data_IF_309211888901
#
_entry.id   IF_309211888901
#
_cell.length_a   1.000
_cell.length_b   1.000
_cell.length_c   1.000
_cell.angle_alpha   90.00
_cell.angle_beta   90.00
_cell.angle_gamma   90.00
#
_symmetry.space_group_name_H-M   'P 1'
#
loop_
_entity.id
_entity.type
_entity.pdbx_description
1 polymer ?
#
# COMPACT_ATOMS: atom_id res chain seq x y z
N UNK A 1 -6.18 -2.36 -5.95
CA UNK A 1 -4.94 -2.12 -6.17
C UNK A 1 -4.45 -1.86 -4.90
N UNK A 2 -3.39 -2.86 -4.77
CA UNK A 2 -2.36 -3.13 -3.40
C UNK A 2 -1.16 -1.43 -3.30
N UNK A 3 -1.69 -0.82 -2.73
CA UNK A 3 -0.32 0.14 -2.36
C UNK A 3 0.08 -0.40 -1.23
N UNK A 4 1.28 -1.17 -1.38
CA UNK A 4 2.27 -1.84 -0.24
C UNK A 4 2.49 -0.39 0.63
N UNK A 5 1.90 -0.41 1.71
CA UNK A 5 1.98 0.67 2.48
C UNK A 5 3.42 0.10 2.80
N UNK A 6 4.36 1.02 3.05
CA UNK A 6 6.15 0.21 3.56
C UNK A 6 5.54 0.56 4.90
N UNK A 7 5.48 -0.26 5.32
CA UNK A 7 5.43 -0.75 7.49
C UNK A 7 4.74 1.02 7.87
N UNK A 8 3.77 1.35 8.99
CA UNK A 8 3.76 1.58 9.57
C UNK A 8 5.27 2.11 11.19
N UNK A 9 6.22 0.51 10.57
CA UNK A 9 7.30 0.01 11.15
C UNK A 9 8.55 -0.17 10.74
N UNK A 10 8.37 0.64 9.59
CA UNK A 10 9.99 0.72 8.96
C UNK A 10 9.75 1.99 7.65
N UNK A 11 10.91 3.35 8.69
CA UNK A 11 10.79 4.16 7.71
C UNK A 11 9.32 5.37 7.84
N UNK A 12 8.90 5.62 9.38
CA UNK A 12 9.42 6.92 10.10
C UNK A 12 10.75 7.08 10.55
N UNK A 13 11.02 7.53 9.86
CA UNK A 13 12.58 8.26 9.76
C UNK A 13 12.08 9.53 10.79
N UNK A 14 11.98 9.21 12.01
CA UNK A 14 11.79 11.11 13.04
C UNK A 14 13.19 11.43 13.14
N UNK A 15 13.47 12.09 12.18
CA UNK A 15 14.87 13.09 12.46
C UNK A 15 14.48 14.20 13.52
N UNK A 16 15.17 13.98 14.75
CA UNK A 16 15.21 15.24 15.39
C UNK A 16 16.86 15.68 15.24
N UNK A 17 16.61 16.92 15.89
CA UNK A 17 16.85 18.33 14.68
C UNK A 17 18.30 19.12 15.18
N UNK A 18 18.60 19.04 13.32
CA UNK A 18 19.52 20.14 13.12
C UNK A 18 20.06 20.12 11.75
N UNK A 19 19.25 21.33 11.26
CA UNK A 19 19.44 22.04 9.75
C UNK A 19 19.12 20.95 8.85
N UNK A 20 18.81 21.57 7.79
CA UNK A 20 18.47 20.99 5.97
C UNK A 20 19.73 19.92 5.83
N UNK A 21 20.65 19.50 6.64
CA UNK A 21 22.01 19.13 6.04
C UNK A 21 22.12 17.49 6.81
N UNK A 22 21.28 17.37 7.67
CA UNK A 22 21.59 16.00 8.49
C UNK A 22 20.55 15.20 7.79
N UNK A 23 19.74 15.12 7.03
CA UNK A 23 19.22 14.04 6.63
C UNK A 23 19.53 14.18 4.81
N UNK A 24 19.95 15.18 4.83
CA UNK A 24 20.78 14.71 2.91
C UNK A 24 22.25 14.38 3.45
N UNK A 25 22.77 14.51 4.44
CA UNK A 25 24.41 13.62 4.78
C UNK A 25 23.54 12.14 4.80
N UNK A 26 23.03 11.74 5.45
CA UNK A 26 22.03 10.27 5.80
C UNK A 26 21.79 10.02 4.55
N UNK A 27 21.29 10.39 3.72
CA UNK A 27 20.90 9.98 2.26
C UNK A 27 21.98 9.60 1.41
N UNK A 28 22.78 10.41 2.17
CA UNK A 28 24.50 9.63 1.33
C UNK A 28 25.49 8.80 2.15
N UNK A 29 25.06 8.48 3.28
CA UNK A 29 25.68 7.38 4.15
C UNK A 29 24.77 6.50 4.46
N UNK A 30 23.77 6.58 4.18
CA UNK A 30 23.00 5.13 5.22
C UNK A 30 22.42 4.27 3.58
N UNK A 31 22.44 3.16 3.58
CA UNK A 31 21.97 2.03 2.54
C UNK A 31 20.38 2.39 2.45
N UNK A 32 19.55 2.74 3.43
CA UNK A 32 18.60 2.50 3.91
C UNK A 32 17.52 3.48 2.90
N UNK A 33 18.21 4.89 2.78
CA UNK A 33 17.67 5.94 2.30
C UNK A 33 18.34 6.05 0.93
N UNK A 34 19.17 5.12 0.10
CA UNK A 34 19.47 5.14 -1.36
C UNK A 34 18.59 5.16 -2.57
N UNK A 35 18.34 6.34 -2.92
CA UNK A 35 17.73 6.37 -3.65
C UNK A 35 16.34 7.05 -3.77
N UNK A 36 16.47 7.04 -2.23
CA UNK A 36 14.63 7.98 -1.88
C UNK A 36 15.08 9.53 -2.45
N UNK A 37 14.22 9.99 -2.83
CA UNK A 37 13.78 11.32 -3.35
C UNK A 37 13.19 12.65 -2.02
N UNK A 38 13.31 14.21 -2.39
CA UNK A 38 12.28 14.72 -1.65
C UNK A 38 12.47 15.80 -2.54
N UNK A 39 11.12 16.65 -2.09
CA UNK A 39 11.19 17.47 -3.05
C UNK A 39 12.03 18.68 -2.04
N UNK A 40 11.09 19.94 -2.83
CA UNK A 40 11.88 21.54 -1.91
C UNK A 40 11.31 21.96 -1.05
N UNK A 41 11.82 22.64 0.39
CA UNK A 41 10.97 22.48 1.40
C UNK A 41 10.70 24.00 1.17
N UNK A 42 9.79 24.59 0.85
CA UNK A 42 9.03 25.60 0.40
C UNK A 42 8.63 26.34 1.70
N UNK A 43 8.64 25.65 3.16
CA UNK A 43 8.04 26.29 4.35
C UNK A 43 9.18 26.35 5.20
N UNK A 44 8.66 27.04 6.16
CA UNK A 44 9.62 27.49 7.35
C UNK A 44 9.73 25.96 8.43
N UNK A 45 11.04 25.81 9.12
CA UNK A 45 11.06 24.92 10.42
C UNK A 45 10.32 24.86 10.89
N UNK A 46 9.70 23.52 10.95
CA UNK A 46 8.64 22.86 11.43
C UNK A 46 8.59 22.30 13.18
N UNK A 47 9.88 22.41 13.34
CA UNK A 47 10.16 22.24 14.89
C UNK A 47 11.00 23.20 15.40
N UNK A 48 11.15 23.97 16.73
CA UNK A 48 10.42 23.96 18.03
C UNK A 48 9.63 25.19 18.68
N UNK A 49 8.04 24.86 17.95
CA UNK A 49 7.37 25.60 18.74
C UNK A 49 6.71 26.09 20.47
N UNK A 50 6.41 27.69 20.99
CA UNK A 50 5.62 27.24 22.29
C UNK A 50 4.40 26.62 21.14
N UNK A 51 4.27 25.95 22.95
CA UNK A 51 2.57 25.02 22.20
C UNK A 51 1.86 26.01 22.84
N UNK A 52 0.42 26.06 21.37
CA UNK A 52 -0.60 26.62 21.38
C UNK A 52 -0.45 28.34 20.35
N UNK A 53 0.64 27.71 19.96
CA UNK A 53 1.56 28.62 19.48
C UNK A 53 2.25 28.81 17.34
N UNK A 54 2.57 29.87 17.02
CA UNK A 54 3.55 29.82 15.67
C UNK A 54 4.62 30.43 16.40
N UNK A 55 5.00 31.03 17.46
CA UNK A 55 6.19 31.39 17.87
C UNK A 55 7.21 30.14 18.37
N UNK A 56 8.34 30.19 17.57
CA UNK A 56 9.28 29.26 17.81
C UNK A 56 9.95 29.28 19.16
N UNK A 57 10.50 28.24 19.45
CA UNK A 57 11.22 27.87 21.36
C UNK A 57 11.51 29.49 21.76
N UNK A 58 10.81 30.22 22.78
CA UNK A 58 11.16 30.76 23.56
C UNK A 58 11.42 30.52 24.75
N UNK A 59 11.73 29.36 25.56
CA UNK A 59 12.06 29.18 26.42
C UNK A 59 13.55 29.29 26.97
N UNK A 60 14.15 29.34 28.09
CA UNK A 60 15.25 29.37 28.55
C UNK A 60 16.41 28.07 27.63
N UNK A 61 16.19 27.21 27.07
CA UNK A 61 16.88 26.29 26.50
C UNK A 61 16.83 26.64 24.95
N UNK A 62 16.04 27.62 24.32
CA UNK A 62 16.75 28.59 23.00
C UNK A 62 16.61 27.63 21.72
N UNK A 63 15.98 26.55 21.39
CA UNK A 63 16.45 25.40 20.74
C UNK A 63 16.14 26.15 18.97
N UNK A 64 17.35 26.00 18.84
CA UNK A 64 17.07 26.06 16.80
C UNK A 64 16.10 25.37 16.13
N UNK A 65 15.34 26.55 15.12
CA UNK A 65 14.42 25.77 14.70
C UNK A 65 14.71 24.39 13.56
N UNK A 66 14.06 23.38 13.28
CA UNK A 66 14.32 22.52 12.40
C UNK A 66 13.00 22.35 11.84
N UNK A 67 13.88 21.73 10.50
CA UNK A 67 12.66 20.62 10.10
C UNK A 67 12.55 19.18 10.08
N UNK A 68 11.52 18.79 10.65
CA UNK A 68 11.00 17.26 10.69
C UNK A 68 9.93 17.13 10.05
N UNK A 69 10.09 15.70 10.46
CA UNK A 69 8.53 15.35 9.82
C UNK A 69 8.68 15.10 8.16
N UNK A 70 10.03 15.03 7.61
CA UNK A 70 10.33 15.20 6.24
C UNK A 70 9.80 13.87 5.14
N UNK A 71 9.33 14.30 4.05
CA UNK A 71 8.62 13.28 3.26
C UNK A 71 9.50 12.82 2.45
N UNK A 72 10.12 11.20 1.91
CA UNK A 72 10.69 11.01 0.74
C UNK A 72 10.28 9.67 0.58
N UNK A 73 10.14 10.12 -1.09
CA UNK A 73 9.89 9.08 -1.92
C UNK A 73 10.63 7.91 -2.66
N UNK A 74 10.69 7.26 -3.16
CA UNK A 74 11.42 6.31 -4.15
C UNK A 74 10.57 5.33 -5.30
N UNK A 75 10.64 5.89 -6.64
CA UNK A 75 10.26 5.26 -7.61
C UNK A 75 11.32 3.96 -7.78
N UNK A 76 10.56 2.35 -7.89
CA UNK A 76 11.57 1.54 -8.29
C UNK A 76 11.76 1.50 -9.48
N UNK A 77 12.56 1.35 -10.38
CA UNK A 77 12.88 1.29 -11.77
C UNK A 77 11.85 -0.06 -12.16
N UNK A 78 10.91 -0.39 -13.17
CA UNK A 78 10.28 -1.69 -13.64
C UNK A 78 11.72 -2.63 -13.16
N UNK A 79 11.58 -4.13 -13.03
CA UNK A 79 12.39 -4.64 -13.13
C UNK A 79 12.81 -5.10 -14.78
N UNK A 80 13.72 -5.17 -15.16
CA UNK A 80 13.92 -5.01 -16.58
C UNK A 80 13.17 -5.90 -17.64
N UNK A 81 12.44 -6.35 -17.10
CA UNK A 81 11.55 -7.67 -18.34
C UNK A 81 10.24 -6.82 -18.66
N UNK A 82 9.67 -7.37 -19.25
CA UNK A 82 8.29 -7.10 -20.21
C UNK A 82 7.26 -6.49 -19.20
N UNK A 83 6.46 -6.17 -19.22
CA UNK A 83 5.27 -6.10 -18.73
C UNK A 83 5.01 -7.36 -18.64
N UNK A 84 4.20 -8.36 -17.39
CA UNK A 84 3.25 -9.15 -17.54
C UNK A 84 2.18 -9.57 -18.67
N UNK A 85 1.71 -8.23 -19.63
CA UNK A 85 0.82 -7.95 -20.43
C UNK A 85 2.18 -8.01 -22.04
N UNK A 86 3.28 -8.33 -21.60
CA UNK A 86 4.33 -8.32 -22.99
C UNK A 86 4.18 -6.77 -23.62
N UNK A 87 3.61 -5.93 -23.26
CA UNK A 87 4.03 -4.03 -23.62
C UNK A 87 5.28 -3.66 -23.53
N UNK A 88 5.63 -3.10 -23.99
CA UNK A 88 7.05 -1.72 -23.75
C UNK A 88 5.96 -0.68 -22.42
N UNK A 89 6.49 0.05 -21.51
CA UNK A 89 6.48 0.96 -21.00
C UNK A 89 5.61 1.10 -19.98
N UNK A 90 5.97 0.23 -18.83
CA UNK A 90 5.75 0.55 -17.23
C UNK A 90 6.41 2.04 -17.14
N UNK A 91 6.22 2.77 -17.66
CA UNK A 91 6.76 4.07 -17.72
C UNK A 91 5.77 5.05 -16.22
N UNK A 92 5.64 4.82 -15.14
CA UNK A 92 5.66 5.53 -14.05
C UNK A 92 6.27 6.76 -13.61
N UNK A 93 5.30 7.86 -13.98
CA UNK A 93 5.69 9.06 -13.45
C UNK A 93 5.54 9.52 -12.40
N UNK A 94 6.15 9.56 -11.68
CA UNK A 94 5.64 10.20 -10.30
C UNK A 94 5.96 11.74 -10.34
N UNK A 95 4.81 12.76 -9.69
CA UNK A 95 5.82 13.77 -9.48
C UNK A 95 4.42 14.52 -8.27
N UNK A 96 5.68 15.26 -7.25
CA UNK A 96 4.82 15.76 -6.12
C UNK A 96 4.55 16.97 -6.89
N UNK A 97 3.04 17.48 -6.54
CA UNK A 97 1.92 17.89 -6.60
C UNK A 97 2.19 19.49 -5.12
N UNK A 98 2.41 18.89 -4.13
CA UNK A 98 2.17 19.58 -3.03
C UNK A 98 3.38 19.17 -1.70
N UNK A 99 4.14 19.76 -0.69
CA UNK A 99 4.48 19.50 -0.11
C UNK A 99 4.98 20.95 1.09
N UNK A 100 4.10 20.85 2.18
CA UNK A 100 3.88 21.47 3.01
C UNK A 100 3.52 21.80 4.23
N UNK A 101 4.07 22.43 5.66
CA UNK A 101 3.63 22.32 6.55
C UNK A 101 2.48 23.31 6.67
N UNK A 102 1.20 22.44 7.84
CA UNK A 102 0.48 22.88 8.49
C UNK A 102 0.32 23.87 10.06
N UNK A 103 0.40 25.22 9.45
CA UNK A 103 1.06 25.86 10.69
C UNK A 103 -0.68 26.37 11.64
N UNK A 104 -1.75 25.44 11.14
CA UNK A 104 -2.82 25.72 11.85
C UNK A 104 -3.02 24.78 13.34
N UNK A 105 -1.86 23.82 13.23
CA UNK A 105 -1.99 23.04 13.91
C UNK A 105 -1.24 23.40 15.39
N UNK A 106 -1.57 23.94 16.57
CA UNK A 106 -0.62 24.54 17.43
C UNK A 106 -0.83 23.68 18.68
N UNK A 107 -1.14 22.37 18.53
CA UNK A 107 -1.72 21.53 20.21
C UNK A 107 0.14 21.00 20.44
N UNK A 108 0.72 20.72 19.10
CA UNK A 108 1.91 20.92 20.48
C UNK A 108 3.11 21.49 19.41
N UNK A 109 4.34 21.42 19.75
CA UNK A 109 6.03 22.14 19.37
C UNK A 109 6.41 21.65 18.26
N UNK A 110 5.43 20.54 17.66
CA UNK A 110 5.76 19.92 15.91
C UNK A 110 4.80 20.53 15.21
N UNK A 111 5.00 21.03 14.06
CA UNK A 111 4.21 21.25 12.94
C UNK A 111 3.91 20.12 11.82
N UNK A 112 2.67 18.89 11.62
CA UNK A 112 2.33 18.62 10.54
C UNK A 112 3.21 18.60 9.25
N UNK A 113 3.75 17.92 8.86
CA UNK A 113 4.07 18.22 7.02
C UNK A 113 3.16 17.08 6.19
N UNK A 114 2.56 17.30 4.97
CA UNK A 114 1.95 17.12 4.36
C UNK A 114 2.49 16.97 2.64
N UNK A 115 2.22 15.51 1.76
CA UNK A 115 2.76 15.74 0.71
C UNK A 115 1.72 15.44 -0.30
N UNK A 116 1.77 15.66 -1.49
CA UNK A 116 0.81 15.04 -2.31
C UNK A 116 1.29 14.76 -4.00
N UNK A 117 1.05 13.29 -4.23
CA UNK A 117 1.65 13.15 -5.49
C UNK A 117 0.78 12.78 -6.43
N UNK A 118 0.85 13.10 -7.54
CA UNK A 118 0.65 12.72 -8.96
C UNK A 118 1.33 11.27 -9.56
N UNK A 119 0.38 10.07 -10.00
CA UNK A 119 0.80 9.24 -10.57
C UNK A 119 0.40 9.13 -11.99
N UNK A 120 1.20 9.12 -12.99
CA UNK A 120 1.01 8.93 -14.26
C UNK A 120 1.34 7.96 -14.76
N UNK A 121 0.86 7.05 -15.58
CA UNK A 121 1.22 5.60 -15.75
C UNK A 121 0.74 5.78 -17.54
N UNK A 122 1.67 5.03 -18.28
CA UNK A 122 1.77 5.43 -19.66
C UNK A 122 0.28 4.47 -20.43
N UNK A 123 0.12 3.56 -19.59
CA UNK A 123 -1.09 2.73 -20.03
C UNK A 123 -1.62 2.00 -18.75
N UNK A 124 -3.38 1.44 -19.19
CA UNK A 124 -3.62 1.09 -18.38
C UNK A 124 -4.63 0.19 -19.12
N UNK A 125 -4.15 -1.17 -18.69
CA UNK A 125 -5.03 -2.32 -19.11
C UNK A 125 -6.21 -2.20 -18.51
N UNK A 126 -7.18 -2.11 -19.20
CA UNK A 126 -8.66 -2.47 -19.00
C UNK A 126 -8.91 -4.03 -18.92
N UNK A 127 -8.43 -5.08 -19.04
CA UNK A 127 -8.23 -6.59 -18.99
C UNK A 127 -7.61 -6.98 -17.69
N UNK A 128 -7.66 -7.36 -16.58
CA UNK A 128 -6.42 -7.90 -15.71
C UNK A 128 -6.32 -9.42 -16.11
N UNK A 129 -5.06 -9.21 -16.39
CA UNK A 129 -4.21 -10.57 -16.87
C UNK A 129 -4.47 -11.83 -16.04
N UNK A 130 -4.63 -11.56 -15.05
CA UNK A 130 -5.53 -12.85 -13.91
C UNK A 130 -7.07 -12.07 -13.65
N UNK A 131 -8.06 -12.79 -13.78
CA UNK A 131 -9.52 -13.01 -13.91
C UNK A 131 -9.72 -13.80 -12.54
N UNK A 132 -9.68 -13.48 -11.45
CA UNK A 132 -10.47 -14.17 -10.25
C UNK A 132 -12.05 -14.12 -10.25
N UNK A 133 -12.46 -15.58 -10.13
CA UNK A 133 -14.20 -15.49 -10.20
C UNK A 133 -14.54 -16.04 -8.43
N UNK A 134 -14.90 -15.89 -7.51
CA UNK A 134 -15.11 -16.50 -6.41
C UNK A 134 -16.93 -16.36 -6.48
N UNK A 135 -17.70 -17.24 -5.10
CA UNK A 135 -18.63 -17.16 -5.04
C UNK A 135 -19.01 -15.53 -4.15
N UNK A 136 -20.06 -15.02 -4.35
CA UNK A 136 -20.23 -13.66 -3.30
C UNK A 136 -20.50 -13.75 -1.62
N UNK A 137 -20.43 -14.78 -0.94
CA UNK A 137 -20.32 -15.22 0.01
C UNK A 137 -19.63 -16.72 0.05
N UNK A 138 -18.94 -16.75 0.91
CA UNK A 138 -18.26 -17.78 1.65
C UNK A 138 -18.85 -18.71 3.14
N UNK A 139 -19.84 -19.27 3.34
CA UNK A 139 -20.74 -19.63 4.76
C UNK A 139 -20.04 -20.96 5.19
N UNK A 140 -19.29 -22.01 3.99
CA UNK A 140 -19.30 -22.77 4.21
C UNK A 140 -18.02 -23.74 3.69
N UNK A 141 -17.25 -24.37 3.94
CA UNK A 141 -15.66 -24.75 3.34
C UNK A 141 -15.99 -25.01 2.01
N UNK A 142 -16.58 -25.84 1.67
CA UNK A 142 -17.05 -26.45 0.41
C UNK A 142 -16.89 -25.44 -0.77
N UNK A 143 -17.80 -24.25 -0.20
CA UNK A 143 -17.72 -22.99 -0.80
C UNK A 143 -16.49 -22.09 -1.47
N UNK A 144 -15.54 -22.76 -0.74
CA UNK A 144 -14.40 -21.23 -0.70
C UNK A 144 -13.14 -22.40 -1.77
N UNK A 145 -14.21 -22.59 -3.08
CA UNK A 145 -13.24 -22.86 -4.40
C UNK A 145 -12.90 -21.30 -5.50
N UNK A 146 -11.85 -21.39 -5.85
CA UNK A 146 -11.50 -19.96 -6.52
C UNK A 146 -10.98 -20.25 -7.72
N UNK A 147 -12.54 -19.67 -8.74
CA UNK A 147 -12.11 -20.33 -10.43
C UNK A 147 -10.88 -18.60 -10.92
N UNK A 148 -10.24 -19.15 -11.67
CA UNK A 148 -9.48 -17.77 -11.99
C UNK A 148 -8.95 -17.98 -14.05
N UNK A 149 -8.90 -17.38 -14.40
CA UNK A 149 -8.59 -17.36 -15.97
C UNK A 149 -7.58 -16.53 -16.41
N UNK A 150 -6.61 -17.11 -16.94
CA UNK A 150 -5.14 -16.21 -17.12
C UNK A 150 -4.49 -16.07 -18.75
N UNK A 151 -4.70 -14.55 -19.05
CA UNK A 151 -4.00 -14.46 -20.03
C UNK A 151 -2.77 -14.90 -20.75
N UNK A 152 -2.66 -15.11 -22.22
CA UNK A 152 -1.69 -16.40 -22.50
C UNK A 152 -0.55 -15.69 -22.85
N UNK A 153 -0.78 -14.72 -22.81
CA UNK A 153 1.01 -13.60 -22.68
C UNK A 153 1.80 -13.55 -21.39
N UNK A 154 1.25 -14.09 -20.18
CA UNK A 154 1.75 -14.27 -18.85
C UNK A 154 2.63 -15.24 -18.74
N UNK A 155 4.09 -14.86 -18.13
CA UNK A 155 5.35 -15.72 -17.41
C UNK A 155 5.26 -16.38 -16.04
N UNK A 156 4.20 -18.07 -16.14
CA UNK A 156 3.95 -18.29 -15.00
C UNK A 156 4.99 -18.92 -14.28
N UNK A 157 4.79 -18.62 -12.89
CA UNK A 157 5.89 -19.54 -12.03
C UNK A 157 4.94 -20.18 -11.08
N UNK A 158 5.66 -21.69 -11.01
CA UNK A 158 5.90 -22.61 -9.62
C UNK A 158 5.26 -21.89 -8.27
N UNK A 159 5.70 -20.97 -8.18
CA UNK A 159 5.62 -20.14 -6.48
C UNK A 159 4.94 -18.99 -6.84
N UNK A 160 3.70 -18.79 -7.88
CA UNK A 160 2.22 -18.03 -8.06
C UNK A 160 1.31 -18.31 -6.74
N UNK A 161 0.67 -17.48 -6.03
CA UNK A 161 -0.28 -18.15 -5.10
C UNK A 161 -1.38 -17.22 -5.36
N UNK A 162 -2.50 -17.57 -4.77
CA UNK A 162 -3.77 -17.28 -4.73
C UNK A 162 -3.55 -16.56 -3.34
N UNK A 163 -3.99 -15.55 -2.47
CA UNK A 163 -3.75 -15.14 -1.19
C UNK A 163 -5.32 -14.87 -0.79
N UNK A 164 -6.11 -14.88 0.22
CA UNK A 164 -7.22 -14.39 1.01
C UNK A 164 -6.64 -13.41 1.70
N UNK A 165 -7.55 -12.37 1.50
CA UNK A 165 -6.88 -10.91 2.35
C UNK A 165 -8.13 -10.16 2.29
N UNK A 166 -7.79 -9.98 4.03
CA UNK A 166 -9.05 -9.16 4.62
C UNK A 166 -9.09 -7.45 4.08
N UNK A 167 -10.41 -7.02 3.90
CA UNK A 167 -10.57 -5.85 2.92
C UNK A 167 -9.10 -4.50 4.09
N UNK A 168 -8.44 -3.69 3.01
CA UNK A 168 -7.86 -2.40 3.98
C UNK A 168 -6.43 -3.63 4.20
N UNK A 169 -5.81 -4.27 3.64
CA UNK A 169 -4.65 -4.84 3.96
C UNK A 169 -3.44 -4.30 3.34
N UNK A 170 -2.56 -4.27 3.81
CA UNK A 170 -1.15 -2.87 3.60
C UNK A 170 -0.47 -3.64 2.43
N UNK A 171 0.07 -5.03 2.69
CA UNK A 171 1.30 -5.26 1.96
C UNK A 171 0.29 -6.54 1.56
N UNK A 172 1.33 -7.42 0.11
CA UNK A 172 0.83 -8.89 -0.89
C UNK A 172 1.52 -9.50 0.39
N UNK A 173 2.01 -9.69 1.36
CA UNK A 173 2.23 -10.69 2.51
C UNK A 173 1.31 -10.35 3.85
N UNK A 174 0.08 -9.80 3.92
CA UNK A 174 -0.57 -9.43 5.19
C UNK A 174 -2.13 -10.78 4.52
N UNK A 175 -2.05 -12.05 3.82
CA UNK A 175 -3.04 -12.73 3.66
C UNK A 175 -3.24 -13.41 4.59
N UNK A 176 -4.39 -13.97 4.64
CA UNK A 176 -5.07 -14.42 6.35
C UNK A 176 -4.69 -15.85 5.33
N UNK A 177 -4.72 -16.32 4.49
CA UNK A 177 -4.64 -17.78 3.96
C UNK A 177 -4.37 -17.53 2.43
N UNK A 178 -4.26 -18.77 1.85
CA UNK A 178 -3.15 -18.92 0.91
C UNK A 178 -3.22 -20.15 0.21
N UNK A 179 -3.12 -20.05 -0.97
CA UNK A 179 -2.95 -21.44 -2.02
C UNK A 179 -2.24 -21.21 -3.23
N UNK A 180 -1.41 -22.24 -3.62
CA UNK A 180 -0.51 -22.02 -4.26
C UNK A 180 -1.25 -22.25 -5.82
N UNK A 181 -1.40 -21.35 -6.54
CA UNK A 181 -1.78 -21.63 -7.77
C UNK A 181 -1.33 -22.74 -9.04
N UNK A 182 -2.18 -23.22 -9.65
CA UNK A 182 -2.39 -24.56 -10.73
C UNK A 182 -1.47 -24.03 -11.60
N UNK A 183 -0.99 -24.77 -12.35
CA UNK A 183 -0.11 -24.87 -13.00
C UNK A 183 -0.26 -25.94 -14.46
N UNK A 184 -1.63 -27.24 -14.40
CA UNK A 184 -2.12 -27.72 -15.18
C UNK A 184 -3.40 -27.15 -15.58
N UNK A 185 -3.64 -27.00 -17.25
CA UNK A 185 -4.97 -26.76 -17.58
C UNK A 185 -6.05 -27.96 -17.74
N UNK A 186 -6.99 -27.43 -16.73
CA UNK A 186 -8.38 -28.28 -16.58
C UNK A 186 -9.26 -27.68 -17.88
N UNK A 187 -9.18 -26.71 -18.69
CA UNK A 187 -10.18 -26.47 -19.56
C UNK A 187 -10.02 -25.20 -19.68
N UNK A 188 -9.28 -24.89 -21.40
CA UNK A 188 -9.45 -23.74 -21.97
C UNK A 188 -8.91 -22.30 -21.00
N UNK A 189 -7.77 -22.41 -20.30
CA UNK A 189 -7.25 -21.60 -19.65
C UNK A 189 -7.84 -21.20 -18.46
N UNK A 190 -8.75 -22.23 -17.90
CA UNK A 190 -9.97 -22.22 -16.85
C UNK A 190 -8.90 -22.96 -15.50
N UNK A 191 -9.00 -22.56 -14.75
CA UNK A 191 -8.02 -22.90 -13.49
C UNK A 191 -9.05 -23.10 -12.24
N UNK A 192 -8.49 -23.96 -11.08
CA UNK A 192 -9.56 -23.98 -10.10
C UNK A 192 -8.72 -24.36 -8.94
N UNK A 193 -9.11 -23.26 -8.14
CA UNK A 193 -8.19 -24.20 -6.31
C UNK A 193 -9.28 -24.29 -5.38
N UNK A 194 -8.73 -24.46 -4.16
CA UNK A 194 -10.06 -24.29 -3.30
C UNK A 194 -8.79 -24.22 -1.72
N UNK A 195 -9.46 -23.47 -0.94
CA UNK A 195 -8.71 -23.25 0.40
C UNK A 195 -9.06 -24.34 1.55
N UNK A 196 -7.95 -24.54 2.34
CA UNK A 196 -8.73 -25.99 3.43
C UNK A 196 -9.09 -25.31 4.32
N UNK A 197 -10.22 -26.22 4.84
CA UNK A 197 -11.31 -25.60 6.21
C UNK A 197 -10.73 -24.99 6.60
N UNK A 198 -8.84 -25.53 7.25
CA UNK A 198 -8.52 -24.94 8.38
C UNK A 198 -7.52 -23.73 7.84
N UNK A 199 -7.56 -23.64 7.20
CA UNK A 199 -6.73 -21.80 6.91
C UNK A 199 -7.72 -21.11 7.00
N UNK A 200 -9.16 -21.26 6.33
CA UNK A 200 -10.36 -20.31 6.51
C UNK A 200 -10.37 -19.61 7.90
N UNK A 201 -10.62 -17.97 8.08
CA UNK A 201 -10.75 -16.72 8.45
C UNK A 201 -11.90 -17.82 9.82
N UNK A 202 -11.86 -17.20 10.90
CA UNK A 202 -13.23 -17.78 11.85
C UNK A 202 -14.14 -16.15 11.86
N UNK A 203 -15.03 -16.36 11.55
CA UNK A 203 -16.13 -14.88 12.02
C UNK A 203 -16.47 -15.06 10.55
N UNK A 204 -16.90 -13.63 10.96
CA UNK A 204 -17.84 -12.32 9.65
C UNK A 204 -16.70 -11.60 9.11
N UNK A 205 -16.45 -11.08 8.01
CA UNK A 205 -15.99 -9.86 7.63
C UNK A 205 -15.89 -9.86 5.81
N UNK A 206 -15.60 -8.82 5.04
CA UNK A 206 -15.25 -8.25 3.24
C UNK A 206 -13.80 -8.79 3.96
N UNK A 207 -13.58 -9.94 2.32
CA UNK A 207 -12.50 -10.48 2.33
C UNK A 207 -12.36 -10.26 0.79
N UNK A 208 -11.22 -10.03 0.09
CA UNK A 208 -10.38 -10.02 -0.99
C UNK A 208 -9.48 -11.24 -1.67
N UNK A 209 -9.55 -11.92 -3.06
CA UNK A 209 -8.84 -12.83 -3.18
C UNK A 209 -7.37 -11.52 -4.24
N UNK A 210 -6.43 -12.47 -4.12
CA UNK A 210 -5.20 -11.42 -4.86
C UNK A 210 -4.18 -12.88 -5.77
N UNK A 211 -4.38 -12.61 -7.00
CA UNK A 211 -3.06 -13.64 -7.46
C UNK A 211 -1.76 -12.67 -7.21
N UNK A 212 -0.86 -13.30 -6.31
CA UNK A 212 0.60 -13.00 -6.79
C UNK A 212 1.56 -13.59 -7.94
N UNK A 213 2.36 -12.93 -7.72
CA UNK A 213 3.34 -13.36 -9.18
C UNK A 213 4.40 -13.61 -8.57
N UNK A 214 5.22 -14.77 -8.11
CA UNK A 214 6.43 -14.15 -7.91
C UNK A 214 7.42 -13.88 -8.54
N UNK A 215 7.36 -14.29 -9.70
CA UNK A 215 8.53 -13.64 -10.83
C UNK A 215 8.33 -11.95 -11.27
N UNK A 216 7.12 -11.63 -10.64
CA UNK A 216 7.25 -9.85 -10.99
C UNK A 216 7.10 -9.35 -9.59
N UNK A 217 6.69 -10.54 -8.65
CA UNK A 217 6.71 -9.75 -7.37
C UNK A 217 5.66 -9.06 -6.72
N UNK A 218 4.45 -8.98 -7.63
CA UNK A 218 3.21 -8.05 -7.32
C UNK A 218 1.82 -8.61 -7.22
N UNK A 219 1.02 -7.94 -6.45
CA UNK A 219 -0.59 -8.99 -7.32
C UNK A 219 -1.09 -8.68 -8.93
N UNK A 220 -1.56 -9.29 -9.32
CA UNK A 220 -1.78 -8.93 -10.76
C UNK A 220 -3.13 -9.05 -11.06
N UNK A 221 -4.19 -9.95 -10.22
CA UNK A 221 -5.19 -9.79 -10.24
C UNK A 221 -6.00 -9.95 -8.92
N UNK A 222 -7.21 -9.23 -8.63
CA UNK A 222 -7.77 -8.88 -7.43
C UNK A 222 -9.41 -9.31 -7.71
N UNK A 223 -10.23 -9.86 -6.73
CA UNK A 223 -11.31 -9.35 -6.88
C UNK A 223 -12.00 -8.41 -6.66
N UNK A 224 -13.11 -8.29 -6.37
CA UNK A 224 -14.33 -7.18 -5.84
C UNK A 224 -14.07 -7.79 -4.60
N UNK A 225 -14.46 -6.91 -3.24
CA UNK A 225 -15.09 -7.52 -2.09
C UNK A 225 -15.69 -8.48 -1.84
N UNK A 226 -15.72 -9.61 -1.26
CA UNK A 226 -16.74 -10.98 -0.75
C UNK A 226 -16.98 -10.78 0.65
N UNK A 227 -18.03 -11.62 1.06
CA UNK A 227 -18.59 -11.87 2.36
C UNK A 227 -17.67 -13.37 2.39
N UNK A 228 -17.21 -13.42 3.96
CA UNK A 228 -16.64 -15.07 4.41
C UNK A 228 -17.10 -14.45 5.77
N UNK A 229 -18.24 -15.50 6.21
CA UNK A 229 -19.11 -15.87 7.27
C UNK A 229 -19.42 -16.94 7.73
N UNK A 230 -17.96 -17.53 7.91
CA UNK A 230 -17.95 -18.75 9.30
C UNK A 230 -18.97 -18.69 10.43
N UNK A 231 -19.72 -19.34 10.82
CA UNK A 231 -20.46 -19.37 11.78
C UNK A 231 -19.32 -19.21 13.13
N UNK A 232 -18.82 -18.38 13.48
CA UNK A 232 -18.79 -18.23 15.04
C UNK A 232 -19.32 -18.50 16.16
N UNK A 233 -19.57 -19.05 16.86
CA UNK A 233 -19.95 -18.84 18.18
C UNK A 233 -20.40 -17.62 18.90
N UNK A 234 -21.61 -17.08 18.19
CA UNK A 234 -21.90 -15.55 18.64
C UNK A 234 -21.76 -14.66 18.35
N UNK A 235 -22.53 -14.10 17.10
CA UNK A 235 -23.69 -12.95 17.16
C UNK A 235 -23.39 -11.16 16.80
N UNK A 236 -24.25 -11.05 15.60
CA UNK A 236 -24.52 -9.56 15.62
C UNK A 236 -23.82 -8.58 14.65
N UNK A 237 -24.47 -8.52 13.11
CA UNK A 237 -23.74 -7.59 12.50
C UNK A 237 -24.20 -5.75 12.20
N UNK A 238 -24.09 -5.35 11.05
CA UNK A 238 -24.36 -4.11 10.84
C UNK A 238 -23.73 -3.88 9.14
N UNK A 239 -24.72 -3.75 8.53
CA UNK A 239 -24.43 -3.38 7.08
C UNK A 239 -24.33 -2.31 6.83
N UNK A 240 -23.04 -1.66 5.79
CA UNK A 240 -23.92 -0.25 5.22
C UNK A 240 -23.03 -0.91 3.76
N UNK A 241 -23.01 0.24 3.03
CA UNK A 241 -23.01 0.42 1.68
C UNK A 241 -21.72 1.21 1.02
N UNK A 242 -21.59 0.85 -0.20
CA UNK A 242 -20.68 1.97 -0.69
C UNK A 242 -20.66 2.15 -2.18
N UNK A 243 -20.77 3.73 -1.99
CA UNK A 243 -20.37 4.52 -3.35
C UNK A 243 -19.42 4.58 -3.90
N UNK A 244 -19.31 5.08 -5.21
CA UNK A 244 -17.81 4.87 -6.31
C UNK A 244 -17.03 5.65 -5.89
N UNK A 245 -16.11 5.37 -5.85
CA UNK A 245 -14.94 6.85 -5.82
C UNK A 245 -13.92 6.68 -6.43
N UNK A 246 -13.42 8.11 -7.08
CA UNK A 246 -12.44 8.36 -7.51
C UNK A 246 -10.86 8.49 -6.83
N UNK A 247 -10.03 7.85 -7.46
CA UNK A 247 -8.61 7.40 -6.47
C UNK A 247 -7.88 9.00 -6.68
N UNK A 248 -7.72 9.72 -5.10
CA UNK A 248 -6.65 10.55 -5.18
C UNK A 248 -5.75 9.91 -3.94
N UNK A 249 -4.66 10.17 -4.12
CA UNK A 249 -3.90 9.30 -3.07
C UNK A 249 -3.29 10.62 -2.04
N UNK A 250 -3.96 10.91 -1.15
CA UNK A 250 -3.49 11.26 -0.04
C UNK A 250 -2.47 10.76 0.81
N UNK A 251 -1.35 11.25 0.39
CA UNK A 251 -0.53 11.24 1.94
C UNK A 251 -0.96 12.46 2.79
N UNK A 252 -0.77 11.87 4.35
CA UNK A 252 -0.74 12.55 5.81
C UNK A 252 0.19 11.79 6.40
N UNK A 253 1.10 12.51 6.80
CA UNK A 253 2.02 12.22 7.92
C UNK A 253 1.50 12.98 8.85
N UNK A 254 0.67 12.94 9.71
CA UNK A 254 0.61 13.44 11.35
C UNK A 254 1.47 13.31 12.37
N UNK A 255 2.19 13.33 12.34
CA UNK A 255 3.27 13.21 13.62
C UNK A 255 2.58 14.24 14.59
N UNK A 256 1.58 13.75 15.46
CA UNK A 256 1.61 13.79 16.75
C UNK A 256 2.12 13.23 17.58
N UNK A 257 3.09 13.87 17.97
CA UNK A 257 3.81 13.24 19.69
C UNK A 257 2.82 14.31 20.93
#
# INVERSE_FOLDING_TARGET
MVLALIRPTQAVVQFCPCGPSQLNMAKNTWPILKGFQEGPLNFAPTFKFDVGTNKYDTSAKKRKPAWTDRILWKVKPPRGGRSPSGQESHRLQVTQHSYRSHMEYTVSDHKPVAAQFILQFAFRDDVPLVRLEVADEWVRPEQAVVRYRMETVFARSSWDWIGLYRVGFRHCKDYVAYVWAKHEDVDRNIYQVTFSEESLPKGHGDFILGYYSHTHSILIGVTEPFQVSRPDCKVRGAKRSCSNATASIFFSVTSCK
#
